data_IF_277854205337
#
_entry.id   IF_277854205337
#
_cell.length_a   1.000
_cell.length_b   1.000
_cell.length_c   1.000
_cell.angle_alpha   90.00
_cell.angle_beta   90.00
_cell.angle_gamma   90.00
#
_symmetry.space_group_name_H-M   'P 1'
#
loop_
_entity.id
_entity.type
_entity.pdbx_description
1 polymer ?
#
# COMPACT_ATOMS: atom_id res chain seq x y z
N UNK A 1 12.91 7.23 -14.79
CA UNK A 1 12.35 6.76 -13.60
C UNK A 1 13.10 7.02 -12.27
N UNK A 2 12.46 7.97 -11.34
CA UNK A 2 12.92 8.82 -10.52
C UNK A 2 12.97 7.64 -9.21
N UNK A 3 13.86 7.23 -8.29
CA UNK A 3 13.95 6.52 -7.53
C UNK A 3 12.86 7.16 -6.44
N UNK A 4 12.12 6.32 -5.75
CA UNK A 4 11.28 6.63 -4.79
C UNK A 4 11.13 5.84 -3.51
N UNK A 5 10.04 5.70 -2.80
CA UNK A 5 9.64 4.79 -1.45
C UNK A 5 7.96 4.30 -2.07
N UNK A 6 7.88 4.15 -3.34
CA UNK A 6 6.36 3.41 -3.22
C UNK A 6 6.33 2.00 -4.19
N UNK A 7 5.99 1.08 -2.87
CA UNK A 7 5.43 0.12 -3.46
C UNK A 7 4.52 0.14 -4.65
N UNK A 8 4.60 -0.66 -5.72
CA UNK A 8 4.37 -0.27 -7.10
C UNK A 8 4.13 -2.17 -8.12
N UNK A 9 3.57 -1.71 -9.47
CA UNK A 9 3.52 -3.16 -9.89
C UNK A 9 4.43 -2.67 -11.38
N UNK A 10 5.01 -3.55 -11.64
CA UNK A 10 6.51 -3.35 -12.71
C UNK A 10 5.56 -2.61 -13.73
N UNK A 11 6.39 -1.32 -14.31
CA UNK A 11 6.28 -0.65 -15.43
C UNK A 11 6.58 -1.22 -16.99
N UNK A 12 6.48 -0.96 -18.01
CA UNK A 12 6.81 -1.25 -19.23
C UNK A 12 6.86 0.03 -20.31
N UNK A 13 8.12 0.43 -20.98
CA UNK A 13 8.69 1.54 -21.93
C UNK A 13 8.74 0.47 -23.25
N UNK A 14 7.98 1.23 -24.07
CA UNK A 14 8.15 0.93 -25.54
C UNK A 14 8.42 1.89 -26.42
N UNK A 15 9.57 1.93 -27.21
CA UNK A 15 10.55 2.68 -27.69
C UNK A 15 10.28 2.31 -29.13
N UNK A 16 9.33 2.79 -30.20
CA UNK A 16 9.14 2.24 -31.51
C UNK A 16 9.58 3.70 -32.11
N UNK A 17 10.87 2.64 -33.12
CA UNK A 17 11.21 3.87 -34.39
C UNK A 17 10.42 3.81 -35.15
N UNK A 18 10.15 4.98 -35.44
CA UNK A 18 9.22 5.30 -36.90
C UNK A 18 9.76 5.96 -38.16
N UNK A 19 11.20 6.01 -38.19
CA UNK A 19 12.28 6.14 -39.06
C UNK A 19 13.16 7.36 -39.20
N UNK A 20 13.46 7.81 -40.08
CA UNK A 20 14.87 8.67 -39.80
C UNK A 20 14.92 9.43 -40.96
N UNK A 21 16.26 10.52 -41.12
CA UNK A 21 16.56 11.44 -42.32
C UNK A 21 17.72 12.29 -41.43
N UNK A 22 18.22 12.13 -43.06
CA UNK A 22 19.87 12.17 -43.27
C UNK A 22 19.41 13.66 -44.08
N UNK A 23 20.92 14.62 -43.69
CA UNK A 23 21.01 15.73 -44.99
C UNK A 23 21.10 15.36 -45.97
N UNK A 24 22.24 14.01 -46.13
CA UNK A 24 22.81 14.07 -47.89
C UNK A 24 22.04 13.21 -48.21
N UNK A 25 21.32 12.31 -47.42
CA UNK A 25 21.41 10.98 -47.55
C UNK A 25 19.24 10.62 -47.69
N UNK A 26 18.70 11.53 -47.26
CA UNK A 26 17.37 11.17 -47.76
C UNK A 26 16.90 10.71 -46.30
N UNK A 27 15.59 10.30 -46.17
CA UNK A 27 15.17 9.60 -45.25
C UNK A 27 14.87 7.87 -45.39
N UNK A 28 14.79 7.59 -44.21
CA UNK A 28 14.41 6.37 -43.93
C UNK A 28 13.29 5.90 -43.57
N UNK A 29 12.56 4.48 -43.73
CA UNK A 29 11.88 3.63 -42.95
C UNK A 29 12.38 2.95 -41.71
N UNK A 30 11.65 2.82 -40.69
CA UNK A 30 12.07 1.89 -39.67
C UNK A 30 11.96 0.38 -40.58
N UNK A 31 13.03 -0.39 -39.80
CA UNK A 31 13.01 -1.72 -40.34
C UNK A 31 11.97 -2.72 -39.27
N UNK A 32 11.91 -4.23 -39.78
CA UNK A 32 10.62 -4.80 -39.25
C UNK A 32 11.17 -4.80 -37.69
N UNK A 33 11.98 -5.17 -37.87
CA UNK A 33 12.35 -5.09 -35.80
C UNK A 33 12.65 -3.37 -35.33
N UNK A 34 11.48 -3.20 -35.08
CA UNK A 34 11.84 -1.49 -35.10
C UNK A 34 11.07 -0.45 -33.28
N UNK A 35 11.04 -1.73 -32.48
CA UNK A 35 10.45 -1.65 -31.14
C UNK A 35 11.28 -2.01 -29.93
N UNK A 36 11.71 -1.26 -29.36
CA UNK A 36 12.49 -1.59 -28.04
C UNK A 36 11.68 -1.81 -26.78
N UNK A 37 11.79 -2.85 -26.02
CA UNK A 37 10.89 -2.63 -24.63
C UNK A 37 11.91 -2.60 -23.41
N UNK A 38 11.79 -2.04 -22.58
CA UNK A 38 12.10 -2.00 -21.21
C UNK A 38 11.42 -2.15 -20.08
N UNK A 39 11.74 -3.21 -18.93
CA UNK A 39 11.07 -3.21 -18.06
C UNK A 39 10.95 -2.54 -16.53
N UNK A 40 10.74 -2.22 -16.24
CA UNK A 40 10.42 -1.38 -15.11
C UNK A 40 10.34 -1.77 -13.20
N UNK A 41 11.14 -2.90 -13.00
CA UNK A 41 10.74 -3.69 -11.77
C UNK A 41 11.05 -2.46 -10.63
N UNK A 42 9.74 -2.62 -9.68
CA UNK A 42 9.99 -2.16 -8.22
C UNK A 42 11.16 -3.20 -7.29
N UNK A 43 11.72 -2.10 -6.82
CA UNK A 43 12.60 -2.37 -5.50
C UNK A 43 12.04 -1.93 -3.95
N UNK A 44 10.85 -1.19 -3.89
CA UNK A 44 10.17 -1.03 -3.22
C UNK A 44 9.40 -2.31 -2.36
N UNK A 45 8.88 -3.04 -3.32
CA UNK A 45 8.00 -4.18 -2.39
C UNK A 45 8.75 -4.99 -1.71
N UNK A 46 9.61 -4.98 -0.56
CA UNK A 46 10.28 -5.81 0.02
C UNK A 46 9.74 -6.07 1.46
N UNK A 47 9.85 -7.03 1.89
CA UNK A 47 9.36 -7.87 3.20
C UNK A 47 9.38 -6.56 4.38
N UNK A 48 10.36 -5.90 4.75
CA UNK A 48 10.45 -4.58 5.56
C UNK A 48 9.08 -3.42 5.09
N UNK A 49 9.54 -3.05 3.77
CA UNK A 49 8.68 -1.88 3.58
C UNK A 49 6.89 -2.16 3.70
N UNK A 50 6.96 -3.73 3.72
CA UNK A 50 5.46 -4.67 3.98
C UNK A 50 4.74 -4.26 5.72
N UNK A 51 5.92 -4.16 6.56
CA UNK A 51 6.04 -4.20 7.88
C UNK A 51 4.66 -3.18 8.28
N UNK A 52 3.60 -3.60 8.95
CA UNK A 52 2.63 -2.66 9.15
C UNK A 52 2.82 -2.46 10.85
N UNK A 53 2.70 -1.10 11.16
CA UNK A 53 2.59 -0.92 12.85
C UNK A 53 1.27 -0.52 13.18
N UNK A 54 0.85 -1.32 14.05
CA UNK A 54 -0.76 -0.45 14.92
C UNK A 54 -0.28 0.19 16.14
N UNK A 55 -0.37 1.34 16.37
CA UNK A 55 -0.50 2.01 17.61
C UNK A 55 -1.83 2.62 17.94
N UNK A 56 -1.92 2.74 19.52
CA UNK A 56 -3.16 3.10 20.06
C UNK A 56 -3.58 4.34 19.94
N UNK A 57 -4.53 4.90 19.32
CA UNK A 57 -4.91 6.76 19.46
C UNK A 57 -5.58 6.84 20.99
N UNK A 58 -6.30 6.23 21.11
CA UNK A 58 -7.01 6.15 22.45
C UNK A 58 -7.40 5.23 23.36
N UNK A 59 -7.67 5.13 24.67
CA UNK A 59 -8.33 3.76 24.91
C UNK A 59 -9.96 4.57 25.12
N UNK A 60 -11.05 2.97 25.22
CA UNK A 60 -12.17 3.17 24.98
C UNK A 60 -12.47 3.41 26.60
N UNK A 61 -13.49 3.70 26.94
CA UNK A 61 -14.44 3.75 28.31
C UNK A 61 -15.82 3.94 27.76
N UNK A 62 -16.19 2.46 29.04
CA UNK A 62 -17.66 3.10 28.83
C UNK A 62 -18.58 3.86 29.69
N UNK A 63 -19.75 4.43 29.62
CA UNK A 63 -20.58 4.06 27.96
C UNK A 63 -20.45 5.04 27.00
N UNK A 64 -19.49 5.61 26.77
CA UNK A 64 -19.77 6.87 25.29
C UNK A 64 -18.27 6.94 25.14
N UNK A 65 -16.90 6.18 25.54
CA UNK A 65 -15.62 6.57 24.97
C UNK A 65 -15.32 5.39 23.87
N UNK A 66 -15.33 5.88 22.84
CA UNK A 66 -14.56 4.59 21.49
C UNK A 66 -13.46 4.80 21.87
N UNK A 67 -12.67 3.38 22.19
CA UNK A 67 -11.03 3.34 21.68
C UNK A 67 -11.20 3.43 20.04
N UNK A 68 -9.43 4.10 19.92
CA UNK A 68 -9.04 3.64 18.49
C UNK A 68 -7.63 3.47 18.46
N UNK A 69 -7.50 2.82 17.41
CA UNK A 69 -5.48 2.54 16.68
C UNK A 69 -5.76 3.21 15.85
N UNK A 70 -4.59 3.35 14.94
CA UNK A 70 -3.95 4.21 13.61
C UNK A 70 -3.27 2.74 13.19
N UNK A 71 -3.46 2.75 12.06
CA UNK A 71 -2.68 1.42 10.96
C UNK A 71 -1.60 2.14 10.28
N UNK A 72 -0.52 2.10 10.01
CA UNK A 72 0.28 2.43 9.30
C UNK A 72 1.84 1.65 8.39
N UNK A 73 2.10 2.26 7.26
CA UNK A 73 2.86 1.81 6.67
C UNK A 73 4.17 2.31 7.67
N UNK A 74 5.81 1.71 7.41
CA UNK A 74 6.94 2.05 7.38
C UNK A 74 6.67 3.60 7.61
N UNK A 75 7.67 4.72 7.78
CA UNK A 75 7.71 6.08 7.99
C UNK A 75 8.18 6.07 6.58
N UNK A 76 7.60 6.85 5.64
CA UNK A 76 8.56 6.92 4.10
C UNK A 76 7.91 5.92 2.94
N UNK A 77 7.03 5.27 3.25
CA UNK A 77 6.58 4.30 2.33
C UNK A 77 5.40 4.22 2.33
N UNK A 78 5.00 4.39 1.01
CA UNK A 78 3.44 4.19 0.19
C UNK A 78 3.48 3.34 -0.45
N UNK A 79 1.73 2.91 -1.18
CA UNK A 79 2.00 2.22 -1.72
C UNK A 79 0.51 2.76 -3.11
N UNK A 80 1.27 2.20 -4.57
CA UNK A 80 0.32 3.04 -5.16
C UNK A 80 -1.22 1.44 -5.57
N UNK A 81 -1.32 0.42 -5.09
CA UNK A 81 -2.14 -0.26 -4.74
C UNK A 81 -2.88 -0.78 -3.65
N UNK A 82 -4.15 -0.86 -3.44
CA UNK A 82 -5.34 -1.25 -2.98
C UNK A 82 -4.44 -1.95 -1.51
N UNK A 83 -4.78 -1.36 -0.73
CA UNK A 83 -4.15 -2.33 0.97
C UNK A 83 -5.19 -3.09 1.23
N UNK A 84 -5.31 -4.48 1.28
CA UNK A 84 -6.24 -5.12 2.12
C UNK A 84 -5.98 -5.34 3.66
N UNK A 85 -6.63 -4.87 5.07
CA UNK A 85 -5.76 -5.11 6.02
C UNK A 85 -6.91 -6.04 6.92
N UNK A 86 -6.33 -7.18 7.09
CA UNK A 86 -7.62 -8.01 8.11
C UNK A 86 -7.27 -8.31 9.44
N UNK A 87 -8.05 -7.75 10.74
CA UNK A 87 -8.13 -7.67 11.73
C UNK A 87 -9.13 -8.12 12.79
N UNK A 88 -9.12 -8.60 13.75
CA UNK A 88 -10.07 -9.06 14.35
C UNK A 88 -9.97 -8.49 16.00
N UNK A 89 -11.20 -8.20 16.40
CA UNK A 89 -10.93 -7.50 17.75
C UNK A 89 -11.75 -8.23 18.85
N UNK A 90 -11.25 -8.77 19.62
CA UNK A 90 -11.77 -9.40 20.63
C UNK A 90 -11.74 -9.14 21.88
N UNK A 91 -12.81 -8.67 22.66
CA UNK A 91 -12.99 -8.48 24.02
C UNK A 91 -12.57 -9.71 24.71
N UNK A 92 -12.14 -9.27 25.64
CA UNK A 92 -11.94 -9.93 27.07
C UNK A 92 -13.50 -10.24 27.77
N UNK A 93 -13.24 -11.42 27.80
CA UNK A 93 -14.69 -12.09 28.32
C UNK A 93 -15.54 -11.47 29.45
N UNK A 94 -16.99 -10.48 29.17
CA UNK A 94 -17.29 -10.01 30.63
C UNK A 94 -16.95 -10.52 32.26
N UNK A 95 -16.41 -10.25 32.80
CA UNK A 95 -17.19 -10.58 34.49
C UNK A 95 -18.73 -10.70 34.78
N UNK A 96 -19.28 -11.78 34.56
CA UNK A 96 -20.98 -12.12 35.13
C UNK A 96 -20.89 -11.23 36.44
N UNK A 97 -21.69 -10.18 36.76
CA UNK A 97 -22.27 -9.58 37.91
C UNK A 97 -23.89 -9.62 37.89
N UNK A 98 -24.44 -10.80 38.17
CA UNK A 98 -25.67 -11.10 38.58
C UNK A 98 -25.67 -10.57 40.50
N UNK A 99 -26.13 -9.67 40.63
CA UNK A 99 -26.66 -9.50 41.85
C UNK A 99 -28.00 -8.57 42.26
N UNK A 100 -29.24 -9.38 41.82
CA UNK A 100 -30.30 -8.82 42.34
C UNK A 100 -30.59 -9.42 44.07
N UNK A 101 -31.70 -8.57 44.37
CA UNK A 101 -31.99 -7.56 44.99
C UNK A 101 -31.96 -7.15 46.58
N UNK A 102 -31.31 -6.19 47.05
CA UNK A 102 -31.40 -5.75 48.40
C UNK A 102 -32.78 -5.69 49.31
N UNK A 103 -33.41 -6.76 50.17
CA UNK A 103 -34.58 -6.83 50.64
C UNK A 103 -34.38 -6.12 51.92
N UNK A 104 -34.84 -4.94 52.24
CA UNK A 104 -34.51 -3.97 53.37
C UNK A 104 -36.01 -4.30 54.10
N UNK A 105 -35.76 -5.15 55.18
CA UNK A 105 -36.96 -5.07 55.84
C UNK A 105 -36.91 -3.32 57.20
#
# INVERSE_FOLDING_TARGET
MLDDQIIEASETVIVTITGGSAINAGTFTAGATNTATVNISDDDNTAINKVISIATANDGAEPATDGAFTISLPTGVTVNEDVTVNFTVTVPLPLVRTIPPLVLR
#
